data_IF_034546294030
#
_entry.id   IF_034546294030
#
_cell.length_a   1.000
_cell.length_b   1.000
_cell.length_c   1.000
_cell.angle_alpha   90.00
_cell.angle_beta   90.00
_cell.angle_gamma   90.00
#
_symmetry.space_group_name_H-M   'P 1'
#
loop_
_entity.id
_entity.type
_entity.pdbx_description
1 polymer ?
#
# COMPACT_ATOMS: atom_id res chain seq x y z
N UNK A 1 -6.30 -17.35 -5.78
CA UNK A 1 -5.58 -15.64 -5.59
C UNK A 1 -4.94 -15.54 -4.23
N UNK A 2 -3.64 -14.74 -4.52
CA UNK A 2 -2.60 -14.46 -3.20
C UNK A 2 -2.92 -13.02 -2.55
N UNK A 3 -3.75 -13.27 -1.63
CA UNK A 3 -4.50 -11.81 -1.56
C UNK A 3 -3.60 -10.72 -0.21
N UNK A 4 -3.70 -9.83 -0.10
CA UNK A 4 -2.91 -8.98 0.92
C UNK A 4 -4.32 -8.62 1.63
N UNK A 5 -3.76 -8.79 3.11
CA UNK A 5 -4.82 -8.47 4.31
C UNK A 5 -4.35 -7.19 4.81
N UNK A 6 -3.53 -7.39 5.54
CA UNK A 6 -3.23 -5.86 5.80
C UNK A 6 -2.11 -4.79 4.92
N UNK A 7 -2.72 -3.85 4.89
CA UNK A 7 -1.29 -2.90 4.01
C UNK A 7 -1.37 -1.11 4.37
N UNK A 8 0.10 -1.27 4.68
CA UNK A 8 0.13 0.13 5.01
C UNK A 8 1.21 0.63 4.21
N UNK A 9 0.97 2.20 3.58
CA UNK A 9 1.29 3.20 3.13
C UNK A 9 2.15 4.01 3.87
N UNK A 10 3.37 4.12 4.19
CA UNK A 10 4.00 5.35 4.31
C UNK A 10 4.74 6.12 3.00
N UNK A 11 5.45 7.42 3.74
CA UNK A 11 5.70 8.41 2.98
C UNK A 11 7.13 9.15 3.56
N UNK A 12 8.06 9.79 2.89
CA UNK A 12 9.15 10.38 3.13
C UNK A 12 9.13 11.60 2.05
N UNK A 13 9.35 12.68 2.95
CA UNK A 13 9.79 13.72 1.88
C UNK A 13 11.13 14.21 1.85
N UNK A 14 12.04 13.40 2.88
CA UNK A 14 13.95 13.68 2.78
C UNK A 14 14.01 13.61 1.58
N UNK A 15 15.27 14.31 1.90
CA UNK A 15 16.34 13.89 0.28
C UNK A 15 16.64 12.50 0.29
N UNK A 16 16.93 11.71 0.84
CA UNK A 16 16.96 10.52 1.27
C UNK A 16 16.09 9.13 1.82
N UNK A 17 15.64 8.26 1.58
CA UNK A 17 14.69 7.34 1.91
C UNK A 17 14.74 6.63 2.73
N UNK A 18 14.26 7.70 4.16
CA UNK A 18 14.26 7.81 6.12
C UNK A 18 13.17 8.72 6.21
N UNK A 19 12.95 8.36 6.97
CA UNK A 19 12.19 9.36 7.97
C UNK A 19 10.84 9.23 7.82
N UNK A 20 10.30 7.45 7.56
CA UNK A 20 8.89 7.43 6.60
C UNK A 20 8.04 7.64 7.90
N UNK A 21 6.82 8.64 7.57
CA UNK A 21 5.50 8.59 8.17
C UNK A 21 4.24 7.80 7.84
N UNK A 22 3.67 6.92 8.76
CA UNK A 22 2.71 6.51 8.66
C UNK A 22 1.37 7.43 7.42
N UNK A 23 1.41 7.29 6.53
CA UNK A 23 -0.02 7.87 5.81
C UNK A 23 -1.37 6.77 6.17
N UNK A 24 -1.30 5.37 5.77
CA UNK A 24 -2.64 5.13 5.68
C UNK A 24 -1.99 3.82 6.39
N UNK A 25 -3.03 3.13 7.22
CA UNK A 25 -2.93 1.24 6.88
C UNK A 25 -4.57 1.20 7.13
N UNK A 26 -4.65 -0.03 6.67
CA UNK A 26 -6.21 -0.26 5.86
C UNK A 26 -5.82 -1.80 6.41
N UNK A 27 -6.91 -2.55 6.49
CA UNK A 27 -7.40 -3.80 6.47
C UNK A 27 -8.49 -4.13 5.13
N UNK A 28 -7.20 -5.17 4.10
CA UNK A 28 -8.46 -5.60 2.57
C UNK A 28 -9.51 -6.51 2.92
N UNK A 29 -10.20 -6.40 1.68
CA UNK A 29 -11.28 -7.65 1.87
C UNK A 29 -10.88 -8.58 1.08
N UNK A 30 -11.13 -9.84 1.46
CA UNK A 30 -10.78 -11.45 0.97
C UNK A 30 -11.91 -10.87 -0.17
N UNK A 31 -11.17 -11.64 -1.67
CA UNK A 31 -12.05 -11.37 -2.77
C UNK A 31 -11.63 -12.45 -3.78
N UNK A 32 -12.77 -12.97 -3.21
CA UNK A 32 -12.77 -14.68 -3.65
C UNK A 32 -13.02 -14.56 -5.76
N UNK A 33 -11.65 -15.22 -6.13
CA UNK A 33 -11.88 -15.60 -7.36
C UNK A 33 -11.65 -14.85 -8.31
N UNK A 34 -11.29 -12.88 -7.50
CA UNK A 34 -11.31 -11.69 -8.05
C UNK A 34 -9.52 -11.08 -7.95
N UNK A 35 -9.79 -10.17 -9.08
CA UNK A 35 -8.67 -9.44 -9.09
C UNK A 35 -8.88 -8.75 -7.96
N UNK A 36 -8.24 -8.49 -6.81
CA UNK A 36 -8.29 -7.45 -5.22
C UNK A 36 -7.69 -5.85 -6.35
N UNK A 37 -8.47 -4.81 -6.38
CA UNK A 37 -7.75 -3.83 -6.25
C UNK A 37 -8.22 -3.16 -5.62
N UNK A 38 -7.37 -1.99 -5.07
CA UNK A 38 -8.34 -1.47 -4.18
C UNK A 38 -7.40 0.32 -4.02
N UNK A 39 -8.61 1.25 -3.69
CA UNK A 39 -8.07 3.00 -4.33
C UNK A 39 -7.65 2.84 -2.64
N UNK A 40 -6.90 3.86 -2.58
CA UNK A 40 -6.58 5.10 -1.39
C UNK A 40 -6.44 6.47 -1.36
N UNK A 41 -7.78 7.08 -1.76
CA UNK A 41 -8.00 8.21 -1.18
C UNK A 41 -6.84 8.61 -0.13
N UNK A 42 -5.99 9.41 -0.58
CA UNK A 42 -5.30 10.10 0.39
C UNK A 42 -5.55 11.67 0.52
N UNK A 43 -5.45 12.25 1.80
CA UNK A 43 -5.35 13.58 1.92
C UNK A 43 -4.30 14.54 0.66
N UNK A 44 -4.50 15.84 0.65
CA UNK A 44 -3.30 16.02 -0.22
C UNK A 44 -2.28 16.56 0.44
N UNK A 45 -1.06 15.56 -0.21
CA UNK A 45 0.41 14.94 0.62
C UNK A 45 1.54 15.52 -0.53
N UNK A 46 2.61 15.58 0.18
CA UNK A 46 3.63 15.56 -0.57
C UNK A 46 4.47 14.44 -0.07
N UNK A 47 5.42 13.62 -1.18
CA UNK A 47 6.10 12.92 -0.85
C UNK A 47 7.25 12.34 -2.03
N UNK A 48 8.48 11.97 -1.88
CA UNK A 48 9.52 11.74 -2.38
C UNK A 48 9.60 10.81 -2.78
N UNK A 49 9.06 9.66 -1.39
CA UNK A 49 9.49 8.37 -1.61
C UNK A 49 7.87 7.83 -1.19
N UNK A 50 7.57 6.89 -1.37
CA UNK A 50 6.63 5.82 -1.16
C UNK A 50 6.78 4.51 -0.63
N UNK A 51 6.34 3.98 0.64
CA UNK A 51 6.95 2.56 1.25
C UNK A 51 5.29 1.92 1.57
N UNK A 52 5.25 1.13 0.35
CA UNK A 52 4.00 0.06 0.76
C UNK A 52 4.24 -1.17 1.28
N UNK A 53 3.67 -1.35 2.27
CA UNK A 53 4.16 -2.33 3.31
C UNK A 53 3.14 -3.19 3.66
N UNK A 54 3.52 -4.89 3.30
CA UNK A 54 1.83 -5.95 3.12
C UNK A 54 2.76 -6.12 4.84
N UNK A 55 1.46 -6.52 5.76
CA UNK A 55 2.33 -6.42 7.46
C UNK A 55 1.25 -7.94 7.19
N UNK A 56 0.42 -8.53 6.54
CA UNK A 56 -0.12 -9.68 6.83
C UNK A 56 -1.21 -10.25 5.00
N UNK A 57 -1.09 -11.34 5.00
CA UNK A 57 -1.65 -11.81 3.97
C UNK A 57 -2.98 -13.23 4.32
N UNK A 58 -3.67 -12.76 3.51
CA UNK A 58 -4.63 -14.24 3.74
C UNK A 58 -4.24 -15.82 4.07
N UNK A 59 -3.24 -15.95 2.67
CA UNK A 59 -2.29 -17.42 2.46
C UNK A 59 -1.25 -16.81 2.96
N UNK A 60 0.03 -17.98 2.93
CA UNK A 60 1.03 -18.34 3.01
C UNK A 60 1.78 -17.49 2.35
N UNK A 61 1.21 -17.20 1.14
CA UNK A 61 2.23 -16.01 0.09
C UNK A 61 1.20 -15.15 -0.36
N UNK A 62 1.98 -13.82 -0.73
CA UNK A 62 1.11 -12.53 -1.28
C UNK A 62 2.08 -12.55 -2.74
N UNK A 63 0.95 -11.49 -3.93
CA UNK A 63 1.71 -11.01 -4.82
C UNK A 63 1.02 -9.95 -5.30
N UNK A 64 2.06 -8.81 -5.24
CA UNK A 64 1.40 -7.34 -5.89
C UNK A 64 1.87 -7.53 -7.05
N UNK A 65 0.49 -6.97 -8.03
CA UNK A 65 0.95 -7.34 -9.30
C UNK A 65 0.75 -5.93 -10.16
N UNK A 66 0.30 -5.05 -9.15
CA UNK A 66 0.52 -3.61 -10.11
C UNK A 66 0.57 -3.01 -8.68
N UNK A 67 1.21 -1.66 -8.70
CA UNK A 67 0.97 -0.25 -7.88
C UNK A 67 0.86 0.70 -8.54
N UNK A 68 0.10 1.52 -8.47
CA UNK A 68 -0.11 3.08 -9.12
C UNK A 68 -0.22 3.83 -8.49
N UNK A 69 0.44 5.03 -8.53
CA UNK A 69 0.80 6.41 -7.69
C UNK A 69 0.36 7.55 -8.50
N UNK A 70 -0.38 8.05 -8.56
CA UNK A 70 -0.79 9.35 -9.27
C UNK A 70 -0.81 10.20 -8.28
N UNK A 71 0.12 12.00 -9.02
CA UNK A 71 0.54 12.71 -8.46
C UNK A 71 0.70 13.80 -9.64
N UNK A 72 0.59 15.04 -8.92
CA UNK A 72 0.55 16.83 -10.05
C UNK A 72 1.62 17.23 -9.98
#
# INVERSE_FOLDING_TARGET
CVLVQTLRIERSISEEPVGFEQCVEKDLEHTEGRLQMEEFPLPEFQATYLRFIIKSAFDHFVSVHRVMAEGT
#
